data_IF_383159204422
#
_entry.id   IF_383159204422
#
_cell.length_a   1.000
_cell.length_b   1.000
_cell.length_c   1.000
_cell.angle_alpha   90.00
_cell.angle_beta   90.00
_cell.angle_gamma   90.00
#
_symmetry.space_group_name_H-M   'P 1'
#
loop_
_entity.id
_entity.type
_entity.pdbx_description
1 polymer ?
#
# COMPACT_ATOMS: atom_id res chain seq x y z
N UNK A 1 8.63 21.51 13.74
CA UNK A 1 9.25 20.19 13.64
C UNK A 1 10.21 20.64 12.12
N UNK A 2 9.98 20.87 10.77
CA UNK A 2 10.59 21.25 9.54
C UNK A 2 11.08 22.91 9.95
N UNK A 3 10.50 23.76 10.36
CA UNK A 3 11.36 25.28 10.41
C UNK A 3 12.35 25.05 11.51
N UNK A 4 12.38 24.25 12.61
CA UNK A 4 13.30 24.27 13.86
C UNK A 4 14.78 23.23 12.98
N UNK A 5 14.53 22.64 12.03
CA UNK A 5 15.58 21.83 11.32
C UNK A 5 15.59 20.58 11.74
N UNK A 6 14.78 19.56 12.73
CA UNK A 6 14.60 18.93 13.05
C UNK A 6 13.97 17.43 12.46
N UNK A 7 13.69 18.11 11.07
CA UNK A 7 13.06 16.92 10.12
C UNK A 7 13.57 17.47 8.88
N UNK A 8 13.36 16.93 7.56
CA UNK A 8 13.48 17.67 6.14
C UNK A 8 12.01 17.66 5.41
N UNK A 9 11.37 16.44 5.88
CA UNK A 9 9.83 16.40 5.33
C UNK A 9 8.93 16.20 6.13
N UNK A 10 7.86 16.23 6.67
CA UNK A 10 6.95 15.90 7.62
C UNK A 10 5.57 15.20 6.47
N UNK A 11 4.83 14.53 6.87
CA UNK A 11 3.65 13.81 6.70
C UNK A 11 2.90 13.27 7.75
N UNK A 12 1.97 12.68 7.31
CA UNK A 12 0.68 12.29 8.31
C UNK A 12 0.82 10.67 7.89
N UNK A 13 -0.38 9.98 8.67
CA UNK A 13 -0.85 8.54 8.42
C UNK A 13 -2.47 8.22 8.73
N UNK A 14 -2.40 7.71 7.75
CA UNK A 14 -4.41 7.29 7.60
C UNK A 14 -4.95 8.49 7.64
N UNK A 15 -4.74 9.55 7.23
CA UNK A 15 -5.79 10.58 6.30
C UNK A 15 -6.34 10.08 5.52
N UNK A 16 -7.89 10.25 5.64
CA UNK A 16 -8.77 9.89 4.22
C UNK A 16 -8.51 11.81 3.47
N UNK A 17 -8.99 11.73 2.48
CA UNK A 17 -9.60 12.57 2.07
C UNK A 17 -10.02 14.18 2.42
N UNK A 18 -11.22 14.14 3.09
CA UNK A 18 -11.83 15.06 4.06
C UNK A 18 -10.76 15.37 4.94
N UNK A 19 -10.05 14.42 5.83
CA UNK A 19 -8.68 15.17 6.86
C UNK A 19 -7.74 15.81 5.69
N UNK A 20 -7.47 15.60 4.79
CA UNK A 20 -6.52 15.92 3.71
C UNK A 20 -6.21 17.08 3.18
N UNK A 21 -7.78 17.20 3.01
CA UNK A 21 -8.44 18.63 2.60
C UNK A 21 -8.53 19.43 3.77
N UNK A 22 -8.82 19.38 4.99
CA UNK A 22 -8.66 19.61 5.79
C UNK A 22 -7.66 20.91 6.61
N UNK A 23 -6.50 19.83 6.52
CA UNK A 23 -5.45 20.05 6.73
C UNK A 23 -4.41 20.71 6.19
N UNK A 24 -4.67 20.34 4.84
CA UNK A 24 -4.30 21.75 3.66
C UNK A 24 -5.07 23.26 3.50
N UNK A 25 -5.89 23.34 4.02
CA UNK A 25 -6.51 25.13 4.23
C UNK A 25 -5.73 25.06 5.50
N UNK A 26 -5.07 24.38 6.37
CA UNK A 26 -4.23 25.22 7.51
C UNK A 26 -2.55 25.48 7.74
N UNK A 27 -2.33 24.00 6.71
CA UNK A 27 -0.56 23.85 6.84
C UNK A 27 0.37 24.58 6.10
N UNK A 28 0.69 25.53 7.16
CA UNK A 28 1.89 26.56 6.08
C UNK A 28 3.40 25.57 5.45
N UNK A 29 3.32 24.03 5.99
CA UNK A 29 3.94 23.24 4.82
C UNK A 29 3.05 22.00 4.56
N UNK A 30 2.94 21.74 3.53
CA UNK A 30 1.98 20.33 2.99
C UNK A 30 2.63 19.27 3.31
N UNK A 31 1.96 18.44 3.88
CA UNK A 31 2.17 17.17 4.12
C UNK A 31 3.17 16.66 2.84
N UNK A 32 4.44 15.86 3.09
CA UNK A 32 5.47 15.06 1.83
C UNK A 32 4.84 13.84 1.84
N UNK A 33 4.18 13.12 2.77
CA UNK A 33 3.80 11.85 2.34
C UNK A 33 2.28 11.52 3.35
N UNK A 34 1.63 10.70 2.88
CA UNK A 34 0.85 10.05 3.77
C UNK A 34 0.44 8.43 3.88
N UNK A 35 1.35 7.94 4.99
CA UNK A 35 1.00 6.36 5.19
C UNK A 35 -0.16 5.80 5.82
N UNK A 36 -0.32 5.34 4.91
CA UNK A 36 -1.93 3.98 5.11
C UNK A 36 -1.71 2.56 5.09
N UNK A 37 -2.70 1.69 5.62
CA UNK A 37 -2.39 0.69 5.55
C UNK A 37 -3.01 0.27 4.00
N UNK A 38 -2.46 -0.46 3.03
CA UNK A 38 -2.34 -0.57 1.96
C UNK A 38 -2.05 -2.11 0.96
N UNK A 39 -2.79 -2.69 0.76
CA UNK A 39 -2.56 -4.42 0.17
C UNK A 39 -4.03 -4.36 -0.40
N UNK A 40 -4.00 -5.53 -1.71
CA UNK A 40 -5.61 -6.12 -2.65
C UNK A 40 -6.62 -5.91 -1.92
N UNK A 41 -7.09 -6.30 -0.36
CA UNK A 41 -8.11 -6.24 0.60
C UNK A 41 -8.21 -5.15 0.68
N UNK A 42 -7.46 -4.06 0.40
CA UNK A 42 -7.70 -2.25 1.37
C UNK A 42 -7.33 -0.90 0.05
N UNK A 43 -7.75 -1.09 -0.23
CA UNK A 43 -7.60 -0.27 -1.84
C UNK A 43 -7.76 1.21 -1.58
N UNK A 44 -8.72 1.53 -1.09
CA UNK A 44 -8.92 2.81 -0.51
C UNK A 44 -9.86 3.46 -1.49
N UNK A 45 -10.32 2.64 -2.40
CA UNK A 45 -11.27 3.68 -3.55
C UNK A 45 -10.29 4.43 -4.57
N UNK A 46 -10.84 5.86 -4.44
CA UNK A 46 -10.04 6.69 -5.52
C UNK A 46 -8.61 7.58 -4.36
N UNK A 47 -9.06 7.35 -2.99
CA UNK A 47 -7.71 7.90 -2.49
C UNK A 47 -6.40 8.01 -2.96
N UNK A 48 -5.85 7.21 -3.39
CA UNK A 48 -4.55 7.28 -4.68
C UNK A 48 -4.54 8.18 -5.91
N UNK A 49 -5.80 8.38 -6.42
CA UNK A 49 -5.81 9.77 -6.95
C UNK A 49 -5.64 11.31 -6.59
N UNK A 50 -6.26 11.26 -5.28
CA UNK A 50 -6.53 12.07 -4.45
C UNK A 50 -5.31 12.76 -4.13
N UNK A 51 -4.32 11.96 -4.02
CA UNK A 51 -2.96 12.20 -3.09
C UNK A 51 -2.09 12.30 -4.35
N UNK A 52 -2.17 11.88 -5.65
CA UNK A 52 -1.56 12.61 -7.22
C UNK A 52 -1.84 13.67 -7.07
N UNK A 53 -3.52 14.11 -7.39
CA UNK A 53 -3.65 15.76 -7.39
C UNK A 53 -3.04 16.07 -6.19
N UNK A 54 -2.99 16.32 -4.95
CA UNK A 54 -2.49 16.68 -4.17
C UNK A 54 -0.71 17.02 -4.19
N UNK A 55 -0.56 15.91 -5.13
CA UNK A 55 0.92 16.13 -4.65
C UNK A 55 1.83 15.47 -3.31
N UNK A 56 1.13 14.36 -3.11
CA UNK A 56 1.53 14.28 -1.85
C UNK A 56 1.65 12.76 -1.95
N UNK A 57 3.04 12.24 -1.80
CA UNK A 57 3.36 10.43 -1.92
C UNK A 57 2.78 9.72 -0.66
N UNK A 58 2.47 8.34 -1.31
CA UNK A 58 1.83 7.23 -0.52
C UNK A 58 2.88 6.36 -0.08
N UNK A 59 2.72 6.32 1.05
CA UNK A 59 3.48 5.38 1.78
C UNK A 59 2.21 4.11 2.15
N UNK A 60 3.02 2.17 1.66
CA UNK A 60 2.02 1.42 2.17
C UNK A 60 2.24 0.51 2.79
N UNK A 61 1.90 0.86 4.16
CA UNK A 61 2.05 -0.49 5.23
C UNK A 61 1.44 -2.03 5.47
N UNK A 62 1.97 -2.82 5.48
CA UNK A 62 0.78 -4.13 5.41
C UNK A 62 1.06 -4.61 4.21
N UNK A 63 1.67 -4.95 3.32
CA UNK A 63 1.39 -5.11 1.96
C UNK A 63 1.10 -6.63 1.82
N UNK A 64 1.70 -7.73 2.66
CA UNK A 64 1.78 -8.86 2.77
C UNK A 64 0.78 -9.21 3.23
N UNK A 65 -0.57 -8.30 3.95
CA UNK A 65 -1.65 -8.87 4.58
C UNK A 65 -2.16 -10.38 3.89
N UNK A 66 -2.69 -10.59 2.89
CA UNK A 66 -3.29 -11.39 2.01
C UNK A 66 -2.75 -13.02 2.16
N UNK A 67 -1.07 -12.53 2.63
CA UNK A 67 -0.33 -14.03 2.73
C UNK A 67 -0.56 -14.49 4.30
N UNK A 68 -0.38 -13.45 5.12
CA UNK A 68 0.37 -13.27 6.30
C UNK A 68 -1.11 -13.32 7.63
N UNK A 69 -2.05 -12.59 7.35
CA UNK A 69 -3.54 -12.20 8.17
C UNK A 69 -4.70 -12.60 7.49
N UNK A 70 -4.66 -12.77 6.01
CA UNK A 70 -6.02 -12.90 5.50
C UNK A 70 -5.78 -14.12 4.29
N UNK A 71 -5.07 -14.88 4.63
CA UNK A 71 -4.77 -16.19 3.56
C UNK A 71 -6.58 -16.79 3.10
N UNK A 72 -6.18 -17.41 1.74
CA UNK A 72 -7.14 -18.14 1.71
C UNK A 72 -8.20 -17.14 1.12
N UNK A 73 -7.37 -16.15 0.25
CA UNK A 73 -8.25 -15.14 -0.82
C UNK A 73 -8.58 -15.27 -2.00
N UNK A 74 -9.46 -14.65 -3.20
CA UNK A 74 -9.31 -13.84 -4.09
C UNK A 74 -7.94 -14.00 -4.79
N UNK A 75 -7.16 -13.36 -4.35
CA UNK A 75 -5.74 -13.19 -5.12
C UNK A 75 -4.92 -14.11 -4.55
N UNK A 76 -5.36 -15.28 -4.06
CA UNK A 76 -4.28 -16.05 -4.03
C UNK A 76 -4.00 -17.07 -5.30
N UNK A 77 -4.47 -17.65 -6.03
CA UNK A 77 -4.42 -18.21 -7.58
C UNK A 77 -3.52 -17.33 -8.47
N UNK A 78 -4.01 -15.83 -8.52
CA UNK A 78 -3.51 -14.91 -9.71
C UNK A 78 -1.96 -15.07 -9.22
N UNK A 79 -1.58 -14.65 -7.60
CA UNK A 79 -0.60 -14.34 -7.01
C UNK A 79 0.63 -15.30 -7.44
N UNK A 80 0.45 -16.69 -6.81
CA UNK A 80 0.73 -17.57 -7.05
C UNK A 80 1.00 -18.08 -8.40
N UNK A 81 -0.22 -17.83 -9.09
CA UNK A 81 0.73 -17.50 -10.95
C UNK A 81 1.54 -17.10 -10.99
N UNK A 82 1.33 -15.52 -10.88
CA UNK A 82 2.44 -14.83 -10.95
C UNK A 82 3.99 -15.10 -10.31
N UNK A 83 3.90 -15.14 -9.61
CA UNK A 83 5.01 -15.57 -8.73
C UNK A 83 5.90 -16.80 -9.72
N UNK A 84 5.44 -17.93 -10.09
CA UNK A 84 5.35 -18.82 -11.06
C UNK A 84 6.28 -17.91 -12.27
N UNK A 85 5.89 -17.06 -12.59
CA UNK A 85 5.47 -16.41 -14.12
C UNK A 85 7.06 -15.72 -14.39
N UNK A 86 7.31 -15.05 -13.07
CA UNK A 86 8.47 -14.14 -12.94
C UNK A 86 9.48 -14.98 -11.84
N UNK A 87 9.49 -16.12 -11.46
CA UNK A 87 10.71 -16.62 -10.86
C UNK A 87 10.95 -15.80 -9.23
N UNK A 88 9.63 -15.47 -8.90
CA UNK A 88 9.69 -14.42 -7.99
C UNK A 88 8.98 -14.91 -6.37
N UNK A 89 8.73 -14.81 -5.10
CA UNK A 89 7.70 -15.16 -4.36
C UNK A 89 6.70 -14.45 -4.60
N UNK A 90 5.61 -15.06 -4.05
CA UNK A 90 4.31 -14.54 -4.10
C UNK A 90 4.17 -13.20 -3.15
N UNK A 91 5.33 -13.31 -2.35
CA UNK A 91 5.66 -11.50 -1.25
C UNK A 91 6.08 -10.70 -2.39
N UNK A 92 7.05 -10.98 -3.40
CA UNK A 92 7.90 -9.88 -4.21
C UNK A 92 6.17 -9.73 -5.22
N UNK A 93 5.30 -10.38 -5.54
CA UNK A 93 3.99 -9.95 -6.76
C UNK A 93 3.51 -9.16 -5.76
N UNK A 94 3.01 -9.47 -4.51
CA UNK A 94 2.52 -8.11 -3.84
C UNK A 94 2.99 -6.89 -3.90
N UNK A 95 4.06 -6.78 -3.44
CA UNK A 95 4.88 -6.21 -3.20
C UNK A 95 5.47 -5.03 -4.50
N UNK A 96 5.66 -5.94 -5.46
CA UNK A 96 5.43 -5.22 -6.77
C UNK A 96 4.13 -4.61 -6.95
N UNK A 97 3.04 -5.47 -7.21
CA UNK A 97 1.69 -4.81 -7.08
C UNK A 97 1.25 -3.39 -6.26
N UNK A 98 1.99 -3.14 -5.34
CA UNK A 98 2.01 -1.74 -4.98
C UNK A 98 2.76 -1.16 -5.07
N UNK A 99 4.22 -1.18 -5.58
CA UNK A 99 4.80 -0.38 -6.48
C UNK A 99 4.91 0.08 -7.89
N UNK A 100 3.93 -0.78 -8.17
CA UNK A 100 3.59 -0.35 -9.81
C UNK A 100 2.33 0.66 -10.05
N UNK A 101 1.90 0.63 -8.54
CA UNK A 101 0.41 1.60 -8.69
C UNK A 101 1.42 2.83 -8.06
N UNK A 102 2.22 3.26 -7.82
CA UNK A 102 3.10 4.29 -7.37
C UNK A 102 3.31 4.71 -5.88
N UNK A 103 3.10 3.79 -4.97
CA UNK A 103 3.14 3.73 -3.52
C UNK A 103 4.74 2.90 -3.11
N UNK A 104 5.05 3.55 -2.25
CA UNK A 104 6.18 3.56 -1.35
C UNK A 104 5.85 2.57 -0.53
N UNK A 105 6.15 1.01 -0.76
CA UNK A 105 6.00 -0.20 -0.14
C UNK A 105 6.47 -0.40 1.49
N UNK A 106 6.32 -0.28 2.28
CA UNK A 106 6.73 -0.42 3.25
C UNK A 106 6.50 -1.91 4.08
N UNK A 107 8.03 -2.74 4.01
CA UNK A 107 7.67 -4.25 5.04
C UNK A 107 8.40 -4.41 5.67
N UNK A 108 8.52 -5.40 6.41
CA UNK A 108 9.59 -6.06 7.60
C UNK A 108 10.05 -7.21 7.15
N UNK A 109 10.39 -7.75 8.01
CA UNK A 109 11.15 -9.05 8.51
C UNK A 109 12.41 -9.47 9.80
N UNK A 110 11.94 -10.08 10.11
CA UNK A 110 13.11 -10.62 10.72
C UNK A 110 14.32 -11.23 10.77
N UNK A 111 13.80 -12.25 9.66
CA UNK A 111 14.53 -13.12 8.46
C UNK A 111 15.41 -12.13 7.51
N UNK A 112 16.65 -12.28 7.63
CA UNK A 112 17.30 -11.56 6.85
C UNK A 112 17.72 -12.12 5.56
N UNK A 113 17.35 -13.40 5.27
CA UNK A 113 17.21 -13.73 3.78
C UNK A 113 15.75 -13.40 3.02
N UNK A 114 14.47 -13.37 3.93
CA UNK A 114 13.54 -12.71 3.57
C UNK A 114 13.72 -11.12 3.44
N UNK A 115 14.76 -10.04 3.87
CA UNK A 115 15.10 -8.68 3.44
C UNK A 115 15.58 -9.11 2.18
N UNK A 116 16.52 -10.10 2.07
CA UNK A 116 17.37 -10.39 0.81
C UNK A 116 16.21 -10.66 -0.42
N UNK A 117 15.20 -11.52 -0.33
CA UNK A 117 14.42 -11.58 -1.23
C UNK A 117 13.49 -10.61 -1.73
N UNK A 118 12.80 -9.60 -0.50
CA UNK A 118 12.15 -8.62 -1.16
C UNK A 118 13.10 -7.74 -1.87
N UNK A 119 14.38 -7.73 -1.89
CA UNK A 119 14.74 -7.11 -2.66
C UNK A 119 14.87 -7.24 -4.54
N UNK A 120 14.03 -8.34 -4.40
CA UNK A 120 14.06 -8.91 -6.06
C UNK A 120 12.64 -8.15 -6.30
N UNK A 121 12.16 -7.61 -5.72
CA UNK A 121 11.14 -6.82 -6.14
C UNK A 121 11.35 -5.39 -7.87
N UNK A 122 12.57 -5.23 -7.57
CA UNK A 122 12.62 -4.38 -8.65
C UNK A 122 13.14 -5.18 -9.53
N UNK A 123 13.49 -6.51 -9.92
CA UNK A 123 13.98 -7.17 -10.85
C UNK A 123 13.10 -7.28 -12.13
N UNK A 124 11.40 -7.37 -11.74
CA UNK A 124 10.32 -7.63 -12.50
C UNK A 124 9.26 -6.33 -12.72
N UNK A 125 8.54 -6.33 -13.38
CA UNK A 125 7.44 -5.48 -13.64
C UNK A 125 6.05 -6.18 -13.82
N UNK A 126 5.07 -6.12 -13.01
CA UNK A 126 3.68 -6.18 -13.61
C UNK A 126 3.48 -5.83 -14.52
N UNK A 127 2.14 -6.11 -15.52
CA UNK A 127 1.70 -5.62 -16.90
C UNK A 127 0.66 -4.71 -15.64
N UNK A 128 0.10 -3.63 -16.62
CA UNK A 128 -1.00 -3.87 -16.02
C UNK A 128 -2.49 -4.24 -16.06
N UNK A 129 -2.73 -4.96 -17.15
CA UNK A 129 -3.82 -5.99 -16.73
C UNK A 129 -3.68 -7.22 -15.36
N UNK A 130 -2.01 -7.16 -15.05
CA UNK A 130 -2.02 -7.83 -13.88
C UNK A 130 -1.97 -7.56 -12.56
N UNK A 131 -1.93 -5.88 -12.59
CA UNK A 131 -2.20 -4.98 -11.72
C UNK A 131 -3.89 -4.87 -11.29
N UNK A 132 -4.20 -4.92 -12.73
CA UNK A 132 -6.05 -4.54 -12.47
C UNK A 132 -6.59 -5.81 -12.30
N UNK A 133 -6.09 -7.02 -12.70
CA UNK A 133 -6.18 -8.53 -12.10
C UNK A 133 -6.54 -8.65 -10.62
N UNK A 134 -5.09 -8.72 -10.12
CA UNK A 134 -5.10 -8.32 -8.59
C UNK A 134 -5.87 -7.55 -7.70
N UNK A 135 -6.30 -6.35 -8.18
CA UNK A 135 -6.66 -5.28 -8.00
C UNK A 135 -8.26 -5.81 -7.78
N UNK A 136 -8.84 -5.85 -9.06
CA UNK A 136 -10.14 -6.67 -9.26
C UNK A 136 -10.27 -7.55 -8.06
N UNK A 137 -9.59 -8.61 -8.11
CA UNK A 137 -9.48 -9.99 -7.56
C UNK A 137 -9.71 -9.22 -6.11
N UNK A 138 -8.65 -8.63 -5.76
CA UNK A 138 -8.51 -7.67 -4.21
C UNK A 138 -9.89 -7.37 -3.54
N UNK A 139 -10.64 -5.77 -4.28
CA UNK A 139 -12.06 -5.68 -4.25
C UNK A 139 -13.03 -6.30 -4.13
N UNK A 140 -12.80 -8.09 -4.46
CA UNK A 140 -14.03 -8.97 -3.92
C UNK A 140 -14.38 -9.62 -2.54
N UNK A 141 -12.51 -9.17 -1.52
CA UNK A 141 -12.58 -9.15 -0.54
C UNK A 141 -12.14 -8.03 0.54
N UNK A 142 -12.99 -7.41 1.40
CA UNK A 142 -12.68 -6.48 2.25
C UNK A 142 -11.86 -6.97 3.33
N UNK A 143 -10.84 -6.58 3.93
CA UNK A 143 -10.21 -6.82 5.03
C UNK A 143 -8.76 -6.09 5.84
N UNK A 144 -9.30 -5.31 6.64
CA UNK A 144 -8.44 -4.08 7.47
C UNK A 144 -7.72 -4.55 8.67
N UNK A 145 -6.54 -4.76 8.49
CA UNK A 145 -5.86 -5.50 9.88
C UNK A 145 -5.63 -4.71 10.81
N UNK A 146 -5.63 -3.06 11.08
CA UNK A 146 -5.44 -2.32 11.73
C UNK A 146 -6.65 -1.04 12.12
N UNK A 147 -6.21 -0.43 12.83
CA UNK A 147 -7.11 0.65 13.56
C UNK A 147 -8.61 0.29 13.28
N UNK A 148 -8.74 -1.13 13.70
CA UNK A 148 -10.47 -1.91 13.74
C UNK A 148 -10.85 -1.06 14.55
N UNK A 149 -10.69 -0.13 15.83
CA UNK A 149 -11.64 0.34 16.45
C UNK A 149 -11.95 1.66 15.95
N UNK A 150 -11.17 2.39 14.76
CA UNK A 150 -11.44 3.70 14.12
C UNK A 150 -11.99 3.87 13.16
N UNK A 151 -12.69 2.61 12.64
CA UNK A 151 -13.46 2.42 11.13
C UNK A 151 -14.28 1.60 11.34
N UNK A 152 -15.25 1.47 10.90
CA UNK A 152 -16.19 0.36 10.77
C UNK A 152 -15.82 -0.60 10.03
N UNK A 153 -16.25 -2.07 10.27
CA UNK A 153 -15.91 -3.38 9.86
C UNK A 153 -15.73 -3.28 8.28
N UNK A 154 -16.42 -2.96 7.97
CA UNK A 154 -16.99 -2.64 5.99
C UNK A 154 -16.57 -1.41 5.49
N UNK A 155 -15.92 -0.55 6.25
CA UNK A 155 -15.48 0.85 5.51
C UNK A 155 -13.78 0.87 5.06
N UNK A 156 -14.42 0.80 3.37
CA UNK A 156 -13.13 0.78 2.52
C UNK A 156 -12.22 1.83 2.60
N UNK A 157 -13.00 3.30 3.29
CA UNK A 157 -11.60 4.27 2.61
C UNK A 157 -10.46 4.02 3.36
#
# INVERSE_FOLDING_TARGET
>A
MQQSGKARSIGVSNFLQPHLEAIMKTASIKPAVNQIEFHPYLQHGDLLAVHRRLGIAVEGYAPLTPLTRAKGGPVDGVVSRLAKKYGVSEGNVLLRWSIDQDVVTLTTSSKEERLKEFLDVVKFRLTADEVDEISRLGREKHYRAFWKSKFDPDDRS
#
